data_IF_698927449349
#
_entry.id   IF_698927449349
#
_cell.length_a   1.000
_cell.length_b   1.000
_cell.length_c   1.000
_cell.angle_alpha   90.00
_cell.angle_beta   90.00
_cell.angle_gamma   90.00
#
_symmetry.space_group_name_H-M   'P 1'
#
loop_
_entity.id
_entity.type
_entity.pdbx_description
1 polymer ?
#
# COMPACT_ATOMS: atom_id res chain seq x y z
N UNK A 1 -18.05 -14.23 14.70
CA UNK A 1 -17.34 -14.58 13.85
C UNK A 1 -15.98 -14.29 14.71
N UNK A 2 -15.39 -16.20 14.57
CA UNK A 2 -14.15 -16.18 15.59
C UNK A 2 -13.42 -15.73 15.03
N UNK A 3 -12.28 -14.47 15.37
CA UNK A 3 -11.66 -13.86 14.79
C UNK A 3 -9.75 -14.85 14.58
N UNK A 4 -9.49 -15.23 13.39
CA UNK A 4 -8.44 -15.90 13.41
C UNK A 4 -7.31 -15.36 13.64
N UNK A 5 -6.36 -15.92 14.25
CA UNK A 5 -5.07 -15.45 14.97
C UNK A 5 -4.01 -15.42 13.89
N UNK A 6 -2.98 -14.90 13.92
CA UNK A 6 -1.67 -14.65 13.06
C UNK A 6 -1.04 -16.11 13.20
N UNK A 7 -0.98 -16.84 14.16
CA UNK A 7 -0.57 -17.84 14.61
C UNK A 7 -1.33 -19.10 13.51
N UNK A 8 -2.42 -19.03 13.53
CA UNK A 8 -3.47 -19.98 12.58
C UNK A 8 -3.35 -19.34 11.15
N UNK A 9 -3.03 -18.17 10.56
CA UNK A 9 -3.47 -18.15 9.30
C UNK A 9 -1.19 -18.08 8.56
N UNK A 10 -0.23 -17.62 9.45
CA UNK A 10 0.54 -17.61 8.85
C UNK A 10 1.15 -19.53 8.51
N UNK A 11 0.83 -20.31 9.16
CA UNK A 11 0.93 -21.68 8.98
C UNK A 11 0.29 -22.32 7.63
N UNK A 12 -1.28 -21.47 7.54
CA UNK A 12 -2.13 -22.07 6.40
C UNK A 12 -1.50 -21.41 5.06
N UNK A 13 -0.18 -20.05 5.03
CA UNK A 13 0.25 -19.78 3.58
C UNK A 13 1.14 -20.19 3.56
N UNK A 14 2.46 -20.95 4.36
CA UNK A 14 3.43 -21.73 4.41
C UNK A 14 2.69 -23.75 3.78
N UNK A 15 1.69 -23.71 4.27
CA UNK A 15 1.05 -25.11 3.65
C UNK A 15 1.02 -24.82 2.25
N UNK A 16 0.09 -23.50 2.16
CA UNK A 16 -0.06 -23.26 0.84
C UNK A 16 1.24 -23.38 -0.24
N UNK A 17 2.22 -22.31 0.07
CA UNK A 17 3.33 -22.47 -0.72
C UNK A 17 4.04 -23.56 -0.88
N UNK A 18 3.95 -24.60 0.24
CA UNK A 18 4.81 -25.91 0.94
C UNK A 18 4.26 -27.14 0.03
N UNK A 19 3.36 -26.55 -0.68
CA UNK A 19 2.00 -27.87 -1.28
C UNK A 19 2.12 -27.48 -2.64
N UNK A 20 1.76 -25.98 -3.02
CA UNK A 20 2.33 -25.51 -4.51
C UNK A 20 3.49 -25.97 -5.11
N UNK A 21 4.68 -25.22 -4.44
CA UNK A 21 5.64 -25.01 -4.92
C UNK A 21 6.11 -26.58 -5.24
N UNK A 22 5.80 -28.01 -4.56
CA UNK A 22 6.37 -29.18 -5.26
C UNK A 22 5.71 -29.32 -6.46
N UNK A 23 4.05 -29.10 -6.28
CA UNK A 23 2.96 -29.41 -7.62
C UNK A 23 3.94 -28.98 -8.78
N UNK A 24 4.20 -27.73 -8.77
CA UNK A 24 4.66 -27.33 -10.00
C UNK A 24 6.00 -27.18 -10.28
N UNK A 25 6.90 -27.87 -9.47
CA UNK A 25 7.82 -28.41 -9.93
C UNK A 25 7.59 -30.24 -10.51
N UNK A 26 7.00 -31.09 -9.99
CA UNK A 26 6.37 -32.42 -10.65
C UNK A 26 6.50 -31.66 -12.02
N UNK A 27 5.15 -31.42 -12.35
CA UNK A 27 4.18 -30.78 -12.74
C UNK A 27 5.50 -30.35 -14.72
N UNK A 28 6.21 -29.56 -13.79
CA UNK A 28 7.30 -28.80 -14.68
C UNK A 28 8.32 -30.37 -15.39
N UNK A 29 8.88 -31.17 -14.47
CA UNK A 29 9.12 -32.40 -14.70
C UNK A 29 8.87 -33.13 -15.35
N UNK A 30 7.69 -33.28 -15.29
CA UNK A 30 6.77 -34.26 -16.59
C UNK A 30 6.44 -33.57 -17.54
N UNK A 31 6.00 -32.39 -18.21
CA UNK A 31 5.83 -31.63 -18.91
C UNK A 31 7.28 -31.83 -19.79
N UNK A 32 8.27 -31.59 -19.41
CA UNK A 32 9.68 -31.06 -20.07
C UNK A 32 9.72 -32.68 -20.53
N UNK A 33 9.76 -33.64 -19.96
CA UNK A 33 9.92 -34.88 -20.52
C UNK A 33 8.61 -35.75 -21.46
N UNK A 34 7.27 -35.15 -21.53
CA UNK A 34 6.62 -35.62 -22.20
C UNK A 34 6.97 -34.96 -23.60
N UNK A 35 6.89 -36.19 -24.67
CA UNK A 35 6.78 -36.02 -26.01
C UNK A 35 6.02 -35.29 -26.65
N UNK A 36 5.84 -33.93 -27.21
CA UNK A 36 5.21 -32.39 -27.42
C UNK A 36 3.66 -32.86 -28.12
N UNK A 37 3.87 -34.50 -28.79
CA UNK A 37 2.80 -34.88 -29.58
C UNK A 37 2.01 -35.44 -28.43
N UNK A 38 2.40 -36.24 -27.10
CA UNK A 38 1.24 -36.90 -26.66
C UNK A 38 0.95 -35.39 -25.33
N UNK A 39 1.10 -34.15 -25.31
CA UNK A 39 0.45 -33.23 -24.97
C UNK A 39 -0.59 -32.75 -25.65
N UNK A 40 -0.95 -32.43 -26.85
CA UNK A 40 -1.88 -32.81 -27.17
C UNK A 40 -3.30 -33.65 -26.88
N UNK A 41 -3.21 -35.16 -26.45
CA UNK A 41 -3.80 -35.99 -26.16
C UNK A 41 -4.67 -35.95 -23.83
N UNK A 42 -5.60 -34.84 -24.08
CA UNK A 42 -6.13 -34.84 -23.08
C UNK A 42 -6.31 -35.78 -21.77
N UNK A 43 -6.68 -36.86 -23.11
CA UNK A 43 -6.51 -38.14 -22.22
C UNK A 43 -5.33 -38.53 -21.29
N UNK A 44 -4.32 -38.14 -22.18
CA UNK A 44 -3.08 -38.46 -21.60
C UNK A 44 -2.34 -37.96 -20.46
N UNK A 45 -3.05 -36.11 -20.21
CA UNK A 45 -2.82 -35.78 -19.33
C UNK A 45 -3.71 -36.27 -18.15
N UNK A 46 -5.01 -36.46 -18.11
CA UNK A 46 -5.70 -37.16 -17.35
C UNK A 46 -5.05 -38.17 -16.36
N UNK A 47 -4.62 -38.97 -17.23
CA UNK A 47 -3.74 -40.25 -16.70
C UNK A 47 -2.64 -39.89 -15.85
N UNK A 48 -1.95 -38.94 -16.44
CA UNK A 48 -0.78 -38.79 -16.07
C UNK A 48 -1.05 -37.92 -14.66
N UNK A 49 -2.29 -36.81 -14.54
CA UNK A 49 -2.83 -36.56 -13.25
C UNK A 49 -3.08 -37.12 -12.47
N UNK A 50 -4.04 -38.40 -12.74
CA UNK A 50 -4.01 -39.38 -12.04
C UNK A 50 -3.25 -40.41 -10.96
N UNK A 51 -2.51 -40.87 -11.74
CA UNK A 51 -0.91 -41.25 -11.20
C UNK A 51 -0.36 -40.76 -10.32
N UNK A 52 -0.17 -39.37 -10.63
CA UNK A 52 0.61 -38.88 -9.73
C UNK A 52 -0.34 -38.50 -8.05
N UNK A 53 -1.83 -38.29 -8.46
CA UNK A 53 -2.80 -38.35 -7.08
C UNK A 53 -2.31 -39.64 -6.73
N UNK A 54 -2.48 -40.54 -7.21
CA UNK A 54 -2.41 -41.82 -6.63
C UNK A 54 -0.89 -42.43 -5.82
N UNK A 55 -0.09 -41.50 -6.65
CA UNK A 55 1.39 -41.56 -5.91
C UNK A 55 1.58 -40.88 -4.53
N UNK A 56 0.56 -39.97 -4.03
CA UNK A 56 0.88 -39.21 -3.02
C UNK A 56 -0.35 -39.80 -1.80
N UNK A 57 -0.96 -40.37 -2.20
CA UNK A 57 -2.59 -41.25 -0.90
C UNK A 57 -1.42 -41.68 0.20
N UNK A 58 -0.18 -41.98 0.20
CA UNK A 58 0.35 -42.61 1.33
C UNK A 58 0.85 -41.21 2.47
N UNK A 59 0.63 -40.06 2.49
CA UNK A 59 0.65 -39.28 3.46
C UNK A 59 -0.72 -38.88 3.48
N UNK A 60 -0.83 -38.20 5.36
CA UNK A 60 -1.86 -37.76 6.43
C UNK A 60 -3.23 -37.56 5.03
N UNK A 61 -4.38 -38.19 5.04
CA UNK A 61 -5.68 -37.99 4.61
C UNK A 61 -6.38 -36.21 3.75
N UNK A 62 -6.21 -36.12 4.67
CA UNK A 62 -6.57 -34.14 4.40
C UNK A 62 -5.53 -33.14 3.78
N UNK A 63 -4.27 -33.92 3.92
CA UNK A 63 -2.80 -33.40 2.97
C UNK A 63 -2.84 -33.71 1.55
N UNK A 64 -3.60 -35.09 1.50
CA UNK A 64 -3.44 -35.44 0.34
C UNK A 64 -4.66 -34.90 -0.65
N UNK A 65 -5.51 -34.59 -0.06
CA UNK A 65 -7.31 -34.06 -0.09
C UNK A 65 -6.38 -32.70 -1.19
N UNK A 66 -6.33 -32.09 -0.27
CA UNK A 66 -6.02 -30.38 -1.05
C UNK A 66 -4.58 -30.74 -1.55
N UNK A 67 -3.54 -31.22 -1.66
CA UNK A 67 -2.96 -31.40 -2.70
C UNK A 67 -3.49 -31.55 -3.84
N UNK A 68 -4.21 -32.60 -4.26
CA UNK A 68 -5.24 -33.45 -5.29
C UNK A 68 -6.18 -31.98 -5.79
N UNK A 69 -6.95 -31.02 -5.22
CA UNK A 69 -7.09 -30.35 -5.96
C UNK A 69 -6.74 -28.90 -6.35
N UNK A 70 -5.34 -28.62 -6.07
CA UNK A 70 -4.27 -27.91 -6.80
C UNK A 70 -3.59 -28.42 -8.06
N UNK A 71 -3.52 -29.79 -7.94
CA UNK A 71 -3.02 -30.10 -8.88
C UNK A 71 -3.99 -30.45 -9.67
N UNK A 72 -4.99 -30.55 -9.98
CA UNK A 72 -6.12 -30.70 -10.84
C UNK A 72 -6.43 -29.35 -11.35
N UNK A 73 -6.36 -28.33 -10.77
CA UNK A 73 -6.29 -26.94 -10.87
C UNK A 73 -5.12 -26.77 -12.02
N UNK A 74 -3.90 -26.73 -11.58
CA UNK A 74 -2.64 -27.08 -12.45
C UNK A 74 -2.86 -27.76 -14.20
N UNK A 75 -3.51 -28.61 -14.17
CA UNK A 75 -3.73 -29.36 -14.83
C UNK A 75 -4.65 -29.12 -15.78
N UNK A 76 -5.49 -28.57 -15.34
CA UNK A 76 -6.88 -27.62 -15.99
C UNK A 76 -6.44 -26.57 -16.73
N UNK A 77 -5.26 -25.55 -16.19
CA UNK A 77 -5.09 -24.63 -16.27
C UNK A 77 -4.19 -24.77 -17.91
N UNK A 78 -3.33 -26.09 -17.80
CA UNK A 78 -2.43 -26.20 -18.78
C UNK A 78 -3.65 -26.82 -19.91
N UNK A 79 -4.76 -27.71 -19.77
CA UNK A 79 -5.17 -28.08 -20.73
C UNK A 79 -6.20 -27.27 -21.51
N UNK A 80 -6.60 -25.76 -20.72
CA UNK A 80 -7.44 -24.48 -21.47
C UNK A 80 -6.07 -23.89 -22.28
N UNK A 81 -5.25 -23.45 -21.72
CA UNK A 81 -4.13 -23.08 -22.83
C UNK A 81 -3.98 -23.90 -24.08
N UNK A 82 -3.66 -25.39 -23.74
CA UNK A 82 -3.00 -25.96 -25.18
C UNK A 82 -4.63 -26.29 -25.67
N UNK A 83 -5.88 -26.46 -25.39
CA UNK A 83 -6.81 -25.98 -26.36
C UNK A 83 -7.02 -25.07 -27.24
N UNK A 84 -6.88 -23.81 -26.24
CA UNK A 84 -6.54 -22.13 -26.99
C UNK A 84 -5.91 -22.25 -27.58
N UNK A 85 -4.45 -22.48 -28.00
CA UNK A 85 -3.49 -22.09 -28.86
C UNK A 85 -2.77 -23.34 -29.52
N UNK A 86 -3.72 -24.68 -30.08
CA UNK A 86 -3.13 -25.94 -30.59
C UNK A 86 -3.01 -25.68 -31.88
N UNK A 87 -4.19 -24.50 -32.11
CA UNK A 87 -4.75 -24.65 -33.54
C UNK A 87 -3.52 -23.26 -34.12
N UNK A 88 -3.08 -22.12 -33.56
CA UNK A 88 -2.04 -20.83 -33.60
C UNK A 88 -0.60 -21.02 -33.61
N UNK A 89 -0.30 -22.36 -32.68
CA UNK A 89 1.13 -22.01 -32.60
C UNK A 89 1.58 -23.76 -32.58
N UNK A 90 2.62 -24.25 -32.85
CA UNK A 90 3.29 -25.06 -32.79
C UNK A 90 3.29 -25.43 -31.64
N UNK A 91 3.42 -27.24 -31.46
CA UNK A 91 2.67 -27.98 -29.90
C UNK A 91 4.63 -27.82 -29.49
N UNK A 92 5.75 -27.94 -30.33
CA UNK A 92 6.69 -27.96 -29.40
C UNK A 92 6.72 -26.02 -28.35
N UNK A 93 6.13 -25.23 -29.14
CA UNK A 93 6.53 -23.92 -28.73
C UNK A 93 5.16 -23.82 -27.62
N UNK A 94 4.18 -24.53 -27.86
CA UNK A 94 2.90 -24.37 -26.63
C UNK A 94 3.81 -25.34 -25.45
N UNK A 95 4.70 -26.32 -25.66
CA UNK A 95 4.81 -27.13 -24.86
C UNK A 95 6.35 -26.20 -23.99
N UNK A 96 7.11 -25.36 -24.58
CA UNK A 96 8.38 -24.66 -23.81
C UNK A 96 7.50 -23.64 -23.67
N UNK A 97 6.61 -22.76 -23.90
CA UNK A 97 6.03 -21.69 -22.96
C UNK A 97 5.28 -22.35 -21.72
N UNK A 98 4.45 -23.33 -21.97
CA UNK A 98 4.20 -23.90 -20.72
C UNK A 98 5.15 -24.41 -19.62
N UNK A 99 6.70 -25.03 -20.06
CA UNK A 99 7.28 -25.20 -18.83
C UNK A 99 8.10 -23.82 -18.58
N UNK A 100 8.45 -22.52 -19.26
CA UNK A 100 8.81 -21.27 -19.19
C UNK A 100 8.03 -20.98 -17.97
N UNK A 101 6.90 -20.91 -17.82
CA UNK A 101 5.60 -20.47 -17.10
C UNK A 101 5.58 -21.13 -16.14
N UNK A 102 5.59 -22.55 -15.68
CA UNK A 102 5.53 -23.53 -14.68
C UNK A 102 7.15 -22.60 -14.16
N UNK A 103 8.20 -22.68 -14.75
CA UNK A 103 9.15 -22.21 -13.87
C UNK A 103 9.44 -20.34 -13.56
N UNK A 104 8.91 -19.92 -13.96
CA UNK A 104 8.49 -18.45 -13.56
C UNK A 104 7.92 -18.52 -12.31
N UNK A 105 6.72 -19.20 -12.23
CA UNK A 105 5.43 -19.79 -10.90
C UNK A 105 6.54 -20.49 -9.47
N UNK A 106 7.21 -20.98 -10.12
CA UNK A 106 8.31 -21.94 -8.95
C UNK A 106 8.95 -20.53 -8.15
N UNK A 107 9.74 -20.06 -9.16
CA UNK A 107 10.50 -18.35 -8.64
C UNK A 107 9.69 -18.11 -7.91
N UNK A 108 8.21 -17.06 -8.46
CA UNK A 108 7.13 -16.59 -8.22
C UNK A 108 7.33 -16.92 -6.26
N UNK A 109 6.80 -18.20 -6.49
CA UNK A 109 6.49 -18.75 -5.05
C UNK A 109 7.81 -19.04 -4.26
N UNK A 110 9.01 -19.26 -4.39
CA UNK A 110 9.90 -19.14 -3.89
C UNK A 110 10.76 -17.91 -2.88
N UNK A 111 10.33 -16.68 -3.71
CA UNK A 111 10.38 -15.34 -3.12
C UNK A 111 9.21 -15.52 -2.51
N UNK A 112 8.02 -15.43 -2.62
CA UNK A 112 7.29 -15.14 -1.52
C UNK A 112 7.07 -15.90 -0.27
N UNK A 113 7.67 -16.83 -0.08
CA UNK A 113 7.95 -18.02 0.94
C UNK A 113 8.99 -17.42 1.33
N UNK A 114 10.36 -16.83 1.10
CA UNK A 114 11.27 -15.88 1.44
C UNK A 114 10.88 -14.41 2.33
N UNK A 115 10.07 -14.10 1.79
CA UNK A 115 9.54 -12.70 2.38
C UNK A 115 8.45 -12.99 3.46
N UNK A 116 7.76 -14.37 3.65
CA UNK A 116 6.98 -14.41 4.73
C UNK A 116 7.48 -15.36 5.95
N UNK A 117 9.25 -15.61 6.08
CA UNK A 117 9.24 -16.44 6.90
C UNK A 117 10.02 -15.56 8.14
N UNK A 118 9.60 -16.34 9.28
CA UNK A 118 9.57 -15.20 10.55
C UNK A 118 10.87 -15.66 11.10
N UNK A 119 11.75 -16.46 10.83
CA UNK A 119 13.24 -17.11 11.28
C UNK A 119 14.44 -16.61 10.81
N UNK A 120 14.17 -15.07 10.11
CA UNK A 120 15.25 -14.32 10.17
C UNK A 120 16.15 -13.67 11.18
N UNK A 121 17.11 -14.33 11.51
CA UNK A 121 18.36 -13.93 12.78
C UNK A 121 18.72 -12.58 12.90
N UNK A 122 18.21 -11.51 11.52
CA UNK A 122 18.67 -10.46 10.57
C UNK A 122 17.83 -9.47 10.09
N UNK A 123 16.62 -8.90 11.19
CA UNK A 123 15.41 -8.48 10.44
C UNK A 123 15.73 -7.67 9.65
N UNK A 124 16.85 -6.48 9.62
CA UNK A 124 16.89 -5.79 8.82
C UNK A 124 17.69 -6.03 7.54
N UNK A 125 18.16 -7.06 7.13
CA UNK A 125 18.74 -7.79 6.26
C UNK A 125 17.55 -8.49 5.19
N UNK A 126 16.92 -8.52 5.64
CA UNK A 126 15.29 -9.35 5.62
C UNK A 126 15.01 -8.73 4.19
N UNK A 127 14.49 -9.77 2.95
CA UNK A 127 14.32 -9.43 1.98
C UNK A 127 12.85 -8.23 2.17
N UNK A 128 12.11 -8.86 3.07
CA UNK A 128 10.42 -7.66 3.14
C UNK A 128 10.74 -6.27 4.00
N UNK A 129 12.08 -6.26 4.67
CA UNK A 129 12.34 -5.31 5.52
C UNK A 129 13.40 -4.57 4.84
N UNK A 130 14.14 -4.70 3.79
CA UNK A 130 14.46 -3.99 2.79
C UNK A 130 13.38 -3.52 1.97
N UNK A 131 12.08 -4.01 1.47
CA UNK A 131 11.52 -3.49 0.41
C UNK A 131 10.37 -2.55 1.32
N UNK A 132 10.21 -3.02 2.68
CA UNK A 132 9.32 -2.08 3.06
C UNK A 132 10.10 -0.49 3.64
N UNK A 133 11.56 -0.80 3.64
CA UNK A 133 12.04 0.63 3.77
C UNK A 133 12.52 1.63 2.58
N UNK A 134 12.64 0.76 1.51
CA UNK A 134 12.29 1.46 0.17
C UNK A 134 10.72 2.29 0.26
N UNK A 135 9.72 1.53 0.16
CA UNK A 135 8.36 1.90 -0.10
C UNK A 135 8.23 3.10 1.21
N UNK A 136 8.63 3.36 2.67
CA UNK A 136 8.54 4.07 3.24
C UNK A 136 9.25 5.13 3.12
N UNK A 137 10.15 4.97 2.52
CA UNK A 137 11.24 6.37 2.12
C UNK A 137 10.32 7.07 0.97
N UNK A 138 10.07 5.74 -0.33
CA UNK A 138 9.54 7.10 -1.05
C UNK A 138 7.95 7.82 -1.29
N UNK A 139 7.43 6.74 -0.12
CA UNK A 139 5.47 7.30 -0.52
C UNK A 139 4.98 7.41 1.10
N UNK A 140 6.03 6.89 2.48
CA UNK A 140 5.51 7.08 3.58
C UNK A 140 6.69 7.40 4.81
N UNK A 141 7.37 8.31 4.48
CA UNK A 141 8.81 8.57 5.27
C UNK A 141 8.83 8.62 6.46
N UNK A 142 9.95 8.47 7.27
CA UNK A 142 10.34 8.43 8.65
C UNK A 142 11.02 9.57 8.24
N UNK A 143 11.68 9.83 9.66
CA UNK A 143 12.08 11.19 10.16
C UNK A 143 12.01 11.92 11.30
N UNK A 144 12.78 12.67 11.87
CA UNK A 144 13.33 13.44 13.07
C UNK A 144 12.50 14.41 13.23
N UNK A 145 12.08 15.14 12.07
CA UNK A 145 11.15 16.43 12.03
C UNK A 145 10.48 16.30 10.87
N UNK A 146 9.08 16.85 10.74
CA UNK A 146 8.51 17.11 9.54
C UNK A 146 8.81 17.59 8.32
N UNK A 147 9.98 18.61 8.50
CA UNK A 147 10.70 19.19 7.93
C UNK A 147 11.38 18.24 6.95
N UNK A 148 11.93 17.00 7.37
CA UNK A 148 12.61 16.04 6.93
C UNK A 148 11.96 15.07 6.14
N UNK A 149 11.01 14.72 6.84
CA UNK A 149 10.21 14.21 6.03
C UNK A 149 9.25 14.23 4.67
N UNK A 150 8.95 15.71 4.92
CA UNK A 150 8.13 16.62 3.39
C UNK A 150 9.08 16.66 2.93
N UNK A 151 10.16 17.02 2.82
CA UNK A 151 11.47 17.40 1.84
C UNK A 151 11.57 15.72 0.93
N UNK A 152 11.62 14.92 2.03
CA UNK A 152 11.42 13.41 1.04
C UNK A 152 10.52 13.06 0.59
N UNK A 153 9.27 13.35 1.04
CA UNK A 153 7.76 13.35 0.20
C UNK A 153 7.93 14.37 -1.33
N UNK A 154 8.23 15.67 -0.97
CA UNK A 154 8.25 16.28 -2.20
C UNK A 154 8.79 16.55 -3.07
N UNK A 155 10.28 15.21 -2.91
CA UNK A 155 11.20 14.93 -3.63
C UNK A 155 10.96 14.08 -4.51
N UNK A 156 10.22 12.80 -4.07
CA UNK A 156 9.31 11.89 -4.75
C UNK A 156 7.60 12.15 -5.77
N UNK A 157 6.93 13.25 -4.80
CA UNK A 157 6.14 13.70 -5.85
C UNK A 157 5.64 13.55 -7.13
N UNK A 158 6.76 14.36 -8.16
CA UNK A 158 6.62 14.53 -9.37
C UNK A 158 6.91 13.12 -9.52
N UNK A 159 7.17 11.94 -9.02
CA UNK A 159 6.22 10.30 -10.19
C UNK A 159 5.46 9.97 -9.49
N UNK A 160 5.51 9.47 -8.12
CA UNK A 160 4.51 9.28 -7.01
C UNK A 160 3.67 10.10 -5.88
N UNK A 161 2.95 11.23 -6.61
CA UNK A 161 1.89 12.24 -5.80
C UNK A 161 0.60 11.04 -5.72
N UNK A 162 0.32 11.01 -7.09
CA UNK A 162 -1.12 9.82 -6.75
C UNK A 162 -0.84 8.53 -5.61
N UNK A 163 0.14 7.99 -5.50
CA UNK A 163 0.71 7.05 -4.32
C UNK A 163 0.39 7.76 -3.30
N UNK A 164 0.77 8.23 -3.09
CA UNK A 164 1.36 9.28 -1.93
C UNK A 164 -0.13 9.76 -1.44
N UNK A 165 -1.03 10.25 -2.14
CA UNK A 165 -2.47 10.97 -1.99
C UNK A 165 -3.01 9.76 -1.61
N UNK A 166 -3.29 8.35 -2.58
CA UNK A 166 -3.78 6.91 -2.49
C UNK A 166 -3.55 7.23 -0.70
N UNK A 167 -2.61 7.35 -0.06
CA UNK A 167 -2.29 6.36 1.07
C UNK A 167 -3.09 7.23 2.21
N UNK A 168 -3.76 8.39 2.00
CA UNK A 168 -4.17 9.39 2.85
C UNK A 168 -6.05 9.29 2.81
N UNK A 169 -6.08 7.95 1.29
CA UNK A 169 -7.25 8.21 1.23
C UNK A 169 -7.93 6.70 1.28
N UNK A 170 -8.38 5.75 2.57
CA UNK A 170 -8.95 5.39 2.92
C UNK A 170 -10.86 4.70 2.47
N UNK A 171 -11.00 3.70 1.91
CA UNK A 171 -12.30 3.25 1.05
C UNK A 171 -13.25 3.97 2.04
N UNK A 172 -12.93 3.34 3.46
CA UNK A 172 -14.52 3.71 4.46
C UNK A 172 -14.55 4.78 5.03
N UNK A 173 -15.60 5.77 4.90
CA UNK A 173 -15.49 7.01 5.76
C UNK A 173 -15.84 6.25 7.50
N UNK A 174 -14.73 6.09 8.23
CA UNK A 174 -15.57 5.26 9.97
C UNK A 174 -16.30 6.60 10.47
N UNK A 175 -17.55 6.71 10.62
CA UNK A 175 -18.75 7.47 10.84
C UNK A 175 -18.13 6.33 11.94
N UNK A 176 -17.23 6.41 13.08
CA UNK A 176 -17.32 6.16 14.78
C UNK A 176 -18.59 7.49 14.84
N UNK A 177 -19.77 7.22 15.39
CA UNK A 177 -20.53 7.69 15.94
C UNK A 177 -20.06 8.50 16.96
N UNK A 178 -20.03 10.39 16.87
CA UNK A 178 -19.30 10.64 17.98
C UNK A 178 -19.58 10.76 19.38
N UNK A 179 -19.99 9.59 19.75
CA UNK A 179 -20.59 8.61 21.39
C UNK A 179 -18.98 9.44 22.00
N UNK A 180 -17.84 9.07 21.26
CA UNK A 180 -16.29 8.94 21.89
C UNK A 180 -15.08 9.65 20.43
N UNK A 181 -15.54 10.74 20.34
CA UNK A 181 -14.41 11.67 20.23
C UNK A 181 -12.75 11.38 20.50
N UNK A 182 -12.01 10.43 20.15
CA UNK A 182 -10.65 10.19 20.56
C UNK A 182 -9.82 10.93 19.88
N UNK A 183 -10.02 12.45 20.36
CA UNK A 183 -9.54 13.70 19.29
C UNK A 183 -7.98 13.79 18.81
N UNK A 184 -7.54 12.53 19.18
CA UNK A 184 -5.66 12.37 19.16
C UNK A 184 -5.51 11.43 18.20
N UNK A 185 -6.72 11.25 17.23
CA UNK A 185 -6.90 10.39 16.54
C UNK A 185 -6.93 10.63 14.81
N UNK A 186 -5.51 10.70 14.40
CA UNK A 186 -5.40 11.48 12.93
C UNK A 186 -6.14 10.34 11.58
N UNK A 187 -7.23 11.36 11.19
CA UNK A 187 -7.96 9.84 10.33
C UNK A 187 -7.49 10.07 8.59
N UNK A 188 -8.08 9.20 7.84
CA UNK A 188 -7.26 9.76 6.44
C UNK A 188 -8.43 10.90 6.16
N UNK A 189 -8.11 11.38 4.48
CA UNK A 189 -8.73 12.59 3.65
C UNK A 189 -9.87 11.70 3.39
N UNK A 190 -10.77 12.43 4.09
CA UNK A 190 -12.59 12.27 3.60
C UNK A 190 -12.74 13.07 2.49
N UNK A 191 -13.42 13.30 1.23
CA UNK A 191 -13.82 14.51 0.63
C UNK A 191 -14.36 15.56 1.42
N UNK A 192 -15.04 15.60 2.03
CA UNK A 192 -15.23 16.45 3.27
C UNK A 192 -14.02 17.21 3.99
N UNK A 193 -12.98 16.52 4.23
CA UNK A 193 -11.44 17.10 4.21
C UNK A 193 -10.74 17.44 2.65
N UNK A 194 -10.69 16.88 1.91
CA UNK A 194 -10.28 17.64 0.87
C UNK A 194 -10.52 18.59 -0.01
N UNK A 195 -12.07 18.87 0.47
CA UNK A 195 -12.80 20.10 -0.23
C UNK A 195 -12.55 21.48 1.30
N UNK A 196 -12.30 21.16 2.21
CA UNK A 196 -11.62 21.80 2.80
C UNK A 196 -10.29 22.05 2.88
N UNK A 197 -9.50 21.22 2.78
CA UNK A 197 -8.12 21.55 1.90
C UNK A 197 -7.85 22.69 0.43
N UNK A 198 -9.19 22.44 -0.20
CA UNK A 198 -9.43 22.54 -1.55
C UNK A 198 -9.56 24.34 -1.12
N UNK A 199 -10.43 24.73 -0.58
CA UNK A 199 -11.30 25.81 0.08
C UNK A 199 -9.95 26.96 0.30
N UNK A 200 -8.99 26.53 1.32
CA UNK A 200 -7.69 26.90 1.99
C UNK A 200 -6.64 27.34 0.95
N UNK A 201 -6.81 26.59 -0.08
CA UNK A 201 -5.68 26.63 -1.08
C UNK A 201 -6.00 27.85 -2.31
N UNK A 202 -7.81 27.93 -2.54
CA UNK A 202 -8.28 29.02 -3.21
C UNK A 202 -8.52 30.40 -2.75
N UNK A 203 -8.62 30.28 -1.21
CA UNK A 203 -8.51 31.77 -0.14
C UNK A 203 -6.72 32.42 -0.05
N UNK A 204 -6.06 31.21 0.17
CA UNK A 204 -5.04 31.69 0.18
C UNK A 204 -4.15 32.50 -0.85
N UNK A 205 -4.66 31.72 -2.40
CA UNK A 205 -3.94 31.95 -3.16
C UNK A 205 -4.49 33.16 -3.86
N UNK A 206 -5.94 33.42 -4.20
CA UNK A 206 -6.52 34.51 -4.39
C UNK A 206 -6.75 35.66 -3.65
N UNK A 207 -7.28 35.58 -2.63
CA UNK A 207 -7.42 36.76 -1.57
C UNK A 207 -7.16 36.26 0.13
N UNK A 208 -6.05 36.02 0.15
CA UNK A 208 -5.12 36.30 1.59
C UNK A 208 -5.42 37.68 2.29
N UNK A 209 -5.78 37.65 3.82
CA UNK A 209 -5.80 38.75 4.78
C UNK A 209 -3.85 38.65 4.74
N UNK A 210 -3.68 39.62 5.49
CA UNK A 210 -2.30 39.59 5.72
C UNK A 210 -2.25 39.88 7.64
N UNK A 211 -1.53 39.42 8.12
CA UNK A 211 -1.51 40.02 9.47
C UNK A 211 -0.10 39.86 10.12
N UNK A 212 0.36 40.31 11.18
CA UNK A 212 2.04 40.56 11.53
C UNK A 212 1.98 39.04 12.05
N UNK A 213 3.80 38.77 11.86
CA UNK A 213 4.02 37.05 11.80
C UNK A 213 4.36 37.33 13.34
N UNK A 214 4.39 36.58 14.66
CA UNK A 214 4.11 36.56 15.59
C UNK A 214 5.69 35.82 16.14
N UNK A 215 6.21 35.70 15.22
CA UNK A 215 7.84 34.99 15.49
C UNK A 215 8.44 35.69 14.53
N UNK A 216 8.13 36.24 13.96
CA UNK A 216 9.10 37.70 13.45
C UNK A 216 9.21 38.95 13.42
N UNK A 217 9.52 39.59 13.61
CA UNK A 217 9.33 41.09 13.45
C UNK A 217 9.85 41.85 11.86
N UNK A 218 8.50 42.39 11.87
CA UNK A 218 9.23 43.06 10.40
C UNK A 218 8.07 42.16 9.39
N UNK A 219 7.42 41.18 9.52
CA UNK A 219 7.20 40.32 8.55
C UNK A 219 5.95 40.06 8.95
N UNK A 220 5.25 39.57 7.74
CA UNK A 220 3.50 39.68 7.32
C UNK A 220 3.11 37.95 7.31
N UNK A 221 2.74 37.20 7.81
CA UNK A 221 1.82 36.09 6.97
C UNK A 221 0.85 35.96 7.07
N UNK A 222 0.37 35.45 5.86
CA UNK A 222 -0.90 34.79 4.89
C UNK A 222 -1.56 34.70 5.97
N UNK A 223 -3.16 34.66 6.07
CA UNK A 223 -4.22 34.69 6.94
C UNK A 223 -5.75 34.29 5.83
N UNK A 224 -6.27 33.93 6.75
CA UNK A 224 -7.90 33.55 6.04
C UNK A 224 -9.06 33.45 6.93
N UNK A 225 -9.92 33.87 7.38
CA UNK A 225 -11.19 33.61 7.99
C UNK A 225 -10.71 32.55 8.08
N UNK A 226 -11.50 31.71 9.56
CA UNK A 226 -11.96 30.34 9.83
C UNK A 226 -13.30 30.61 9.55
N UNK A 227 -14.17 31.43 9.70
CA UNK A 227 -15.32 30.70 9.10
C UNK A 227 -15.78 31.07 7.67
N UNK A 228 -14.75 31.27 7.33
CA UNK A 228 -15.07 31.22 5.71
C UNK A 228 -14.42 30.09 5.06
N UNK A 229 -13.96 29.51 5.50
CA UNK A 229 -13.96 27.40 5.43
C UNK A 229 -14.65 26.72 5.91
N UNK A 230 -14.31 26.65 7.74
CA UNK A 230 -15.42 25.95 8.06
C UNK A 230 -16.54 25.87 8.66
N UNK A 231 -17.46 27.27 8.67
CA UNK A 231 -18.50 27.67 8.94
C UNK A 231 -19.39 26.63 7.82
N UNK A 232 -19.30 25.92 6.32
CA UNK A 232 -19.74 25.54 5.37
C UNK A 232 -20.12 23.52 5.99
N UNK A 233 -18.91 23.58 6.36
CA UNK A 233 -19.01 22.09 7.52
C UNK A 233 -19.53 21.51 8.79
N UNK A 234 -19.48 23.16 9.53
CA UNK A 234 -19.81 22.86 10.93
C UNK A 234 -21.42 22.66 11.33
N UNK A 235 -22.22 21.56 11.26
CA UNK A 235 -23.76 21.71 11.71
C UNK A 235 -23.36 22.35 13.28
N UNK A 236 -24.64 23.04 13.67
CA UNK A 236 -24.29 24.44 14.89
C UNK A 236 -24.82 24.14 16.06
N UNK A 237 -25.16 22.85 16.17
CA UNK A 237 -25.31 22.21 17.53
C UNK A 237 -24.26 21.44 18.02
N UNK A 238 -22.85 21.33 17.43
CA UNK A 238 -22.48 20.16 18.33
C UNK A 238 -20.54 20.59 18.33
N UNK A 239 -20.21 21.11 19.56
CA UNK A 239 -18.86 21.29 20.00
C UNK A 239 -17.87 20.64 19.46
N UNK A 240 -18.38 19.08 19.52
CA UNK A 240 -16.96 18.04 19.38
C UNK A 240 -16.62 18.27 17.85
N UNK A 241 -17.71 18.40 16.50
CA UNK A 241 -17.63 18.48 15.35
C UNK A 241 -16.42 20.24 15.49
N UNK A 242 -16.78 21.28 16.07
CA UNK A 242 -15.77 22.04 15.86
C UNK A 242 -14.33 21.81 16.10
N UNK A 243 -13.79 21.54 17.22
CA UNK A 243 -12.89 20.68 17.80
C UNK A 243 -12.01 20.26 16.69
N UNK A 244 -12.99 19.36 16.25
CA UNK A 244 -12.70 17.93 14.90
C UNK A 244 -11.81 18.76 13.99
N UNK A 245 -12.56 19.47 13.54
CA UNK A 245 -12.54 20.72 12.06
C UNK A 245 -11.27 21.79 12.81
N UNK A 246 -10.90 21.94 13.88
CA UNK A 246 -9.92 22.90 14.48
C UNK A 246 -8.72 22.09 14.33
N UNK A 247 -8.77 20.58 14.86
CA UNK A 247 -7.64 19.80 14.63
C UNK A 247 -7.22 19.73 13.29
N UNK A 248 -7.87 20.13 12.47
CA UNK A 248 -7.43 19.76 11.37
C UNK A 248 -6.64 20.89 10.65
N UNK A 249 -6.79 22.33 10.99
CA UNK A 249 -5.86 22.81 10.86
C UNK A 249 -4.20 22.76 11.28
N UNK A 250 -3.75 21.99 11.87
CA UNK A 250 -2.74 21.51 12.31
C UNK A 250 -2.47 20.93 12.01
N UNK A 251 -3.08 19.52 11.34
CA UNK A 251 -2.94 18.57 10.24
C UNK A 251 -2.74 18.61 9.40
N UNK A 252 -2.85 19.95 8.41
CA UNK A 252 -1.95 20.95 6.92
C UNK A 252 -1.12 21.49 7.81
N UNK A 253 -0.74 22.20 8.52
CA UNK A 253 0.22 23.28 8.98
C UNK A 253 -0.47 24.54 9.36
N UNK A 254 -1.25 24.63 9.46
CA UNK A 254 -1.86 25.85 9.93
C UNK A 254 -1.96 25.79 11.48
N UNK A 255 -2.48 27.13 12.18
CA UNK A 255 -2.79 27.12 13.45
C UNK A 255 -4.16 28.24 13.19
N UNK A 256 -4.84 28.88 14.91
CA UNK A 256 -5.76 29.40 14.69
C UNK A 256 -4.68 30.98 15.15
N UNK A 257 -4.72 32.15 14.59
CA UNK A 257 -4.59 33.25 15.79
C UNK A 257 -5.88 34.10 15.87
N UNK A 258 -5.97 34.19 17.12
CA UNK A 258 -6.76 35.31 18.06
C UNK A 258 -8.08 34.66 17.79
N UNK A 259 -8.41 33.25 17.68
CA UNK A 259 -9.38 33.02 17.60
C UNK A 259 -10.49 33.14 15.99
N UNK A 260 -9.48 33.62 15.39
CA UNK A 260 -10.47 34.43 14.12
C UNK A 260 -9.99 33.91 12.45
N UNK A 261 -8.71 33.54 12.91
CA UNK A 261 -7.83 33.92 11.58
C UNK A 261 -7.23 32.23 11.12
N UNK A 262 -7.26 31.57 10.26
CA UNK A 262 -6.22 30.26 9.96
C UNK A 262 -5.12 30.96 9.36
N UNK A 263 -4.01 30.49 9.85
CA UNK A 263 -2.26 30.89 9.25
C UNK A 263 -1.28 30.05 9.53
N UNK A 264 -0.55 30.03 8.56
CA UNK A 264 0.32 29.04 8.73
C UNK A 264 1.46 28.69 10.25
N UNK A 265 1.75 27.95 10.96
CA UNK A 265 2.83 27.62 11.51
C UNK A 265 3.81 27.88 10.95
N UNK A 266 5.06 28.55 12.57
CA UNK A 266 6.06 28.79 11.97
C UNK A 266 7.00 28.08 11.27
N UNK A 267 6.86 26.33 11.80
CA UNK A 267 7.58 25.37 10.85
C UNK A 267 7.29 25.52 9.12
N UNK A 268 6.08 25.33 9.55
CA UNK A 268 5.27 25.20 7.96
C UNK A 268 5.91 26.67 7.01
N UNK A 269 6.41 27.71 7.70
CA UNK A 269 6.51 28.69 6.93
C UNK A 269 7.76 28.86 6.75
N UNK A 270 8.72 28.26 7.29
CA UNK A 270 10.06 27.84 7.22
C UNK A 270 10.34 27.19 5.94
N UNK A 271 9.52 25.58 6.24
CA UNK A 271 9.26 24.29 4.99
C UNK A 271 8.77 24.94 3.76
N UNK A 272 8.10 26.17 3.98
CA UNK A 272 7.27 26.66 2.26
C UNK A 272 8.01 27.87 1.71
N UNK A 273 8.64 28.51 2.60
CA UNK A 273 9.57 29.59 2.13
C UNK A 273 10.78 28.95 1.55
N UNK A 274 11.37 27.36 2.09
CA UNK A 274 12.30 26.96 1.67
C UNK A 274 12.10 26.17 0.33
N UNK A 275 10.92 25.79 0.05
CA UNK A 275 10.41 25.13 -1.14
C UNK A 275 9.62 26.43 -2.08
N UNK A 276 9.87 27.29 -2.36
CA UNK A 276 9.28 28.19 -2.69
C UNK A 276 7.66 28.12 -3.00
N UNK A 277 6.96 27.77 -1.92
CA UNK A 277 5.73 28.13 -1.83
C UNK A 277 4.87 29.09 -1.18
N UNK A 278 6.44 29.75 -0.64
CA UNK A 278 5.74 31.50 -0.41
C UNK A 278 6.90 31.98 -0.78
N UNK A 279 6.57 33.48 -1.65
CA UNK A 279 7.33 34.48 -1.65
C UNK A 279 7.76 35.61 -1.12
N UNK A 280 8.75 36.01 -1.02
CA UNK A 280 8.99 37.23 0.06
C UNK A 280 8.35 38.28 -1.01
N UNK A 281 7.87 39.31 -0.46
CA UNK A 281 7.52 40.73 -1.02
C UNK A 281 7.73 41.44 -0.05
N UNK A 282 8.54 43.07 -0.37
CA UNK A 282 9.02 44.22 0.13
C UNK A 282 7.96 45.25 0.25
N UNK A 283 7.57 45.80 1.25
CA UNK A 283 6.55 46.31 0.84
C UNK A 283 7.30 48.08 0.95
N UNK A 284 6.74 48.60 0.91
CA UNK A 284 7.02 50.55 0.84
C UNK A 284 7.41 50.33 2.17
N UNK A 285 6.67 50.00 3.35
CA UNK A 285 6.89 50.30 5.05
C UNK A 285 7.98 49.95 5.28
N UNK A 286 8.66 48.97 4.61
CA UNK A 286 10.14 47.73 5.14
C UNK A 286 9.56 46.69 5.41
N UNK A 287 8.43 46.22 5.32
CA UNK A 287 7.86 44.83 5.98
C UNK A 287 8.00 44.18 4.85
N UNK A 288 8.39 42.80 5.21
CA UNK A 288 8.17 41.47 4.34
C UNK A 288 6.89 40.82 4.18
N UNK A 289 6.11 40.78 3.37
CA UNK A 289 4.84 40.30 3.07
C UNK A 289 5.10 38.75 2.57
N UNK A 290 4.62 37.59 3.35
CA UNK A 290 4.63 35.86 2.44
C UNK A 290 3.78 36.14 1.76
N UNK A 291 3.75 35.99 0.61
CA UNK A 291 2.79 35.83 -0.66
C UNK A 291 2.98 34.33 -0.80
N UNK A 292 1.47 33.82 -0.61
CA UNK A 292 1.33 32.29 -1.09
C UNK A 292 1.34 32.42 -2.35
N UNK A 293 2.16 30.65 -2.92
CA UNK A 293 1.69 29.91 -4.04
C UNK A 293 1.92 28.44 -4.20
N UNK A 294 1.15 28.47 -3.56
CA UNK A 294 1.43 26.58 -3.00
C UNK A 294 0.03 26.06 -3.60
N UNK A 295 -0.76 24.56 -3.98
CA UNK A 295 -1.17 23.65 -4.34
C UNK A 295 -1.98 22.99 -3.64
N UNK A 296 -3.06 22.13 -3.69
CA UNK A 296 -3.70 21.04 -2.63
C UNK A 296 -2.39 20.17 -2.61
N UNK A 297 -1.64 19.74 -3.62
CA UNK A 297 -0.52 19.08 -3.72
C UNK A 297 0.26 19.32 -2.60
N UNK A 298 1.04 20.51 -2.14
CA UNK A 298 1.40 20.98 -1.04
C UNK A 298 0.84 20.87 -0.13
N UNK A 299 -0.05 20.83 0.55
CA UNK A 299 -0.95 20.64 1.95
C UNK A 299 -1.30 19.49 2.01
N UNK A 300 -1.31 18.90 1.06
CA UNK A 300 -1.85 16.85 1.05
C UNK A 300 -0.34 16.15 1.46
N UNK A 301 0.32 16.65 0.80
CA UNK A 301 1.83 16.26 1.37
C UNK A 301 2.46 16.58 2.78
N UNK A 302 1.53 17.78 3.10
CA UNK A 302 1.95 18.26 4.20
C UNK A 302 1.12 17.41 5.57
N UNK A 303 0.05 17.13 5.05
CA UNK A 303 -0.47 16.33 6.16
C UNK A 303 -0.13 14.48 5.74
N UNK A 304 0.86 14.42 5.24
CA UNK A 304 1.07 12.92 4.90
C UNK A 304 2.78 13.02 5.28
N UNK A 305 3.40 13.96 5.45
CA UNK A 305 4.39 13.86 6.84
C UNK A 305 3.91 14.16 7.93
N UNK A 306 2.46 14.85 8.50
CA UNK A 306 2.38 14.93 9.70
C UNK A 306 1.79 13.26 10.17
N UNK A 307 1.16 13.07 9.28
CA UNK A 307 0.49 11.77 9.52
C UNK A 307 1.53 10.13 9.24
N UNK A 308 2.58 10.20 8.59
CA UNK A 308 3.85 9.49 8.97
C UNK A 308 5.04 10.14 10.50
N UNK A 309 4.69 11.34 10.72
CA UNK A 309 5.85 11.75 12.09
C UNK A 309 5.14 11.30 13.03
N UNK A 310 3.72 11.24 13.26
CA UNK A 310 2.85 10.90 14.21
C UNK A 310 1.96 9.11 14.23
N UNK A 311 2.76 8.40 13.76
CA UNK A 311 2.15 7.22 13.28
C UNK A 311 1.50 6.35 14.21
N UNK A 312 1.71 6.98 15.51
CA UNK A 312 1.30 6.38 16.79
C UNK A 312 -0.23 6.33 17.23
N UNK A 313 -0.36 7.32 16.62
CA UNK A 313 -1.72 8.41 16.97
C UNK A 313 -2.79 7.97 15.35
N UNK A 314 -2.33 7.32 14.38
CA UNK A 314 -3.66 7.32 13.20
C UNK A 314 -4.30 6.44 13.55
N UNK A 315 -5.77 6.91 12.72
CA UNK A 315 -6.96 5.55 12.82
C UNK A 315 -6.47 4.82 12.59
N UNK A 316 -7.60 3.43 13.49
CA UNK A 316 -7.37 1.99 12.91
C UNK A 316 -7.45 2.09 11.26
N UNK A 317 -8.62 2.50 10.80
CA UNK A 317 -8.81 2.36 9.56
C UNK A 317 -7.93 3.21 8.51
N UNK A 318 -6.64 3.92 8.82
CA UNK A 318 -5.56 4.38 7.89
C UNK A 318 -4.74 3.29 8.24
N UNK A 319 -4.57 3.16 9.50
CA UNK A 319 -3.50 2.01 10.00
C UNK A 319 -3.64 0.78 8.57
N UNK A 320 -4.74 0.36 8.57
CA UNK A 320 -5.22 -0.82 7.98
C UNK A 320 -4.90 -0.21 6.54
N UNK A 321 -5.67 0.20 6.41
CA UNK A 321 -5.27 1.00 4.75
C UNK A 321 -4.09 1.05 4.02
N UNK A 322 -3.17 1.68 5.01
CA UNK A 322 -1.57 1.87 4.79
C UNK A 322 -0.82 0.30 4.87
N UNK A 323 -1.25 -0.31 5.45
CA UNK A 323 -0.77 -1.71 5.70
C UNK A 323 -1.21 -2.47 4.64
N UNK A 324 -2.40 -2.51 3.84
CA UNK A 324 -2.87 -2.97 2.93
C UNK A 324 -2.11 -2.75 1.18
N UNK A 325 -2.32 -1.36 1.39
CA UNK A 325 -1.59 -0.61 0.42
C UNK A 325 -0.20 -1.20 -0.05
N UNK A 326 0.81 -1.54 1.06
CA UNK A 326 2.21 -1.93 1.10
C UNK A 326 2.16 -3.49 0.66
N UNK A 327 1.09 -3.85 1.33
CA UNK A 327 1.39 -5.39 1.47
C UNK A 327 0.88 -5.66 -0.39
N UNK A 328 -0.13 -4.75 -1.20
CA UNK A 328 -0.63 -5.03 -2.29
C UNK A 328 0.90 -4.56 -3.47
N UNK A 329 1.35 -3.33 -3.24
CA UNK A 329 2.58 -2.94 -3.49
C UNK A 329 3.63 -4.11 -3.51
N UNK A 330 3.93 -4.47 -3.01
CA UNK A 330 4.62 -5.44 -2.29
C UNK A 330 4.24 -7.07 -3.21
N UNK A 331 3.39 -7.24 -3.15
CA UNK A 331 2.85 -8.17 -4.03
C UNK A 331 2.97 -8.56 -5.61
N UNK A 332 2.32 -7.42 -5.90
CA UNK A 332 2.31 -6.82 -7.56
C UNK A 332 3.72 -6.41 -7.72
N UNK A 333 5.10 -5.87 -7.02
CA UNK A 333 5.55 -5.73 -7.46
C UNK A 333 6.83 -6.95 -7.87
N UNK A 334 6.60 -7.71 -6.56
CA UNK A 334 7.07 -9.17 -7.03
C UNK A 334 6.73 -10.02 -8.18
N UNK A 335 5.01 -10.30 -7.96
CA UNK A 335 4.68 -11.14 -9.36
C UNK A 335 4.91 -10.40 -10.45
N UNK A 336 4.82 -9.12 -11.00
CA UNK A 336 4.90 -8.19 -12.01
C UNK A 336 6.75 -8.58 -12.31
N UNK A 337 7.54 -8.85 -11.25
CA UNK A 337 9.55 -9.22 -11.25
C UNK A 337 9.52 -10.21 -11.87
N UNK A 338 8.44 -11.36 -11.97
CA UNK A 338 8.83 -13.11 -11.68
C UNK A 338 8.62 -13.69 -12.86
N UNK A 339 6.93 -13.15 -12.85
CA UNK A 339 5.85 -13.45 -13.84
C UNK A 339 5.94 -12.52 -14.94
N UNK A 340 5.82 -13.20 -16.31
CA UNK A 340 5.14 -12.37 -17.51
C UNK A 340 3.91 -12.20 -17.82
N UNK A 341 3.29 -11.23 -18.18
CA UNK A 341 1.99 -10.88 -17.80
C UNK A 341 1.22 -11.76 -18.99
N UNK A 342 1.22 -12.42 -19.59
CA UNK A 342 1.46 -13.91 -20.29
C UNK A 342 0.96 -15.19 -19.43
N UNK A 343 1.49 -15.21 -18.30
CA UNK A 343 1.82 -16.84 -17.85
C UNK A 343 0.56 -16.76 -17.30
N UNK A 344 -0.05 -18.30 -17.68
CA UNK A 344 -1.24 -18.72 -17.54
C UNK A 344 -1.42 -19.80 -16.19
N UNK A 345 -0.60 -19.17 -15.30
CA UNK A 345 -1.20 -19.24 -13.81
C UNK A 345 -1.27 -18.58 -13.06
N UNK A 346 -1.28 -16.83 -13.73
CA UNK A 346 -1.01 -16.12 -12.93
C UNK A 346 -2.59 -15.88 -11.78
N UNK A 347 -4.04 -16.77 -12.41
CA UNK A 347 -4.58 -16.88 -11.54
C UNK A 347 -4.41 -17.29 -10.28
N UNK A 348 -3.46 -18.69 -9.92
CA UNK A 348 -3.11 -18.88 -8.80
C UNK A 348 -2.71 -18.22 -7.71
N UNK A 349 -2.09 -16.61 -8.29
CA UNK A 349 -1.22 -15.96 -7.67
C UNK A 349 -2.35 -14.99 -7.10
N UNK A 350 -3.58 -14.26 -8.37
CA UNK A 350 -4.64 -13.50 -8.01
C UNK A 350 -5.92 -14.06 -6.71
N UNK A 351 -5.43 -15.63 -6.14
CA UNK A 351 -6.28 -15.59 -5.57
C UNK A 351 -6.04 -15.57 -4.02
N UNK A 352 -7.05 -15.08 -3.20
CA UNK A 352 -6.93 -13.87 -2.65
C UNK A 352 -6.44 -14.29 -1.06
N UNK A 353 -6.80 -15.87 -0.85
CA UNK A 353 -5.75 -16.11 0.69
C UNK A 353 -4.73 -15.96 1.36
N UNK A 354 -3.77 -15.75 -0.30
CA UNK A 354 -2.45 -15.25 -0.11
C UNK A 354 -2.24 -13.69 -0.04
N UNK A 355 -3.22 -13.04 -0.55
CA UNK A 355 -3.05 -11.78 -0.36
C UNK A 355 -3.49 -11.10 0.62
N UNK A 356 -4.44 -11.56 1.22
CA UNK A 356 -5.19 -10.71 2.29
C UNK A 356 -4.58 -10.70 3.44
N UNK A 357 -3.64 -11.78 3.85
CA UNK A 357 -3.98 -12.13 5.34
C UNK A 357 -2.73 -12.27 5.88
N UNK A 358 -1.39 -12.71 5.29
CA UNK A 358 -0.14 -12.95 5.86
C UNK A 358 0.44 -11.02 5.93
N UNK A 359 0.37 -10.90 4.08
CA UNK A 359 1.71 -9.52 3.83
C UNK A 359 0.78 -8.17 4.39
N UNK A 360 -0.95 -7.95 4.89
CA UNK A 360 -0.81 -7.09 5.32
C UNK A 360 -0.86 -6.99 6.74
N UNK A 361 -0.93 -7.95 7.90
CA UNK A 361 -0.55 -8.29 9.05
C UNK A 361 0.76 -8.27 9.29
N UNK A 362 2.13 -8.78 8.39
CA UNK A 362 3.59 -8.29 8.34
C UNK A 362 3.73 -6.98 8.12
N UNK A 363 3.25 -5.79 7.36
CA UNK A 363 3.07 -4.94 6.89
C UNK A 363 2.80 -3.68 8.20
N UNK A 364 1.50 -4.07 8.86
CA UNK A 364 1.05 -3.28 10.42
C UNK A 364 2.33 -3.63 11.32
N UNK A 365 2.96 -4.78 11.59
CA UNK A 365 4.32 -4.96 12.38
C UNK A 365 5.52 -4.08 11.92
N UNK A 366 5.69 -3.98 10.93
CA UNK A 366 6.58 -3.52 10.24
C UNK A 366 6.80 -1.77 10.48
N UNK A 367 5.41 -1.07 9.66
CA UNK A 367 5.21 0.22 9.09
C UNK A 367 5.13 0.63 11.06
N UNK A 368 4.30 0.03 11.65
CA UNK A 368 3.42 0.50 12.79
C UNK A 368 3.83 -0.72 14.09
N UNK A 369 5.27 -0.44 14.82
CA UNK A 369 6.04 -1.16 15.90
C UNK A 369 5.05 -0.99 17.02
N UNK A 370 4.72 -0.06 17.48
CA UNK A 370 3.90 0.25 18.77
C UNK A 370 2.24 -0.12 18.19
N UNK A 371 2.04 -0.84 17.32
CA UNK A 371 1.07 -1.24 17.20
C UNK A 371 0.51 -2.43 17.92
N UNK A 372 1.25 -3.31 18.34
CA UNK A 372 1.45 -4.36 19.26
C UNK A 372 0.58 -4.10 20.53
N UNK A 373 0.99 -2.72 21.09
CA UNK A 373 0.10 -2.07 22.08
C UNK A 373 -1.28 -1.56 22.36
N UNK A 374 -1.62 -1.42 20.83
CA UNK A 374 -3.05 -1.56 20.67
C UNK A 374 -3.86 -2.20 21.23
N UNK A 375 -4.64 -2.29 21.61
CA UNK A 375 -5.98 -3.12 21.98
C UNK A 375 -6.14 -3.81 20.65
N UNK A 376 -6.24 -5.12 20.79
CA UNK A 376 -6.61 -6.08 19.17
C UNK A 376 -7.74 -6.43 19.17
N UNK A 377 -8.57 -5.79 20.38
CA UNK A 377 -9.91 -5.83 20.41
C UNK A 377 -10.82 -4.75 19.86
N UNK A 378 -9.92 -3.67 19.09
CA UNK A 378 -10.81 -2.45 19.18
C UNK A 378 -10.09 -2.43 16.87
N UNK A 379 -9.85 -3.64 16.83
CA UNK A 379 -9.32 -3.05 14.92
C UNK A 379 -10.57 -3.86 14.11
N UNK A 380 -10.60 -2.96 13.15
CA UNK A 380 -11.59 -4.39 12.05
C UNK A 380 -10.62 -5.04 11.87
N UNK A 381 -10.76 -6.06 11.69
CA UNK A 381 -9.59 -6.68 10.83
C UNK A 381 -10.02 -8.18 9.96
N UNK A 382 -11.72 -8.29 9.68
CA UNK A 382 -12.00 -9.69 9.33
C UNK A 382 -11.77 -9.69 7.45
N UNK A 383 -12.16 -10.86 7.52
CA UNK A 383 -11.62 -11.35 5.79
C UNK A 383 -12.34 -10.67 5.02
N UNK A 384 -13.58 -10.30 5.30
CA UNK A 384 -14.57 -9.56 4.50
C UNK A 384 -14.21 -8.04 3.79
N UNK A 385 -13.78 -7.85 5.31
CA UNK A 385 -13.37 -6.34 5.36
C UNK A 385 -11.65 -6.16 4.26
N UNK A 386 -11.28 -6.94 4.67
CA UNK A 386 -10.16 -7.34 3.91
C UNK A 386 -9.61 -6.99 2.28
N UNK A 387 -10.85 -8.17 1.94
CA UNK A 387 -11.26 -8.41 0.52
C UNK A 387 -11.62 -7.03 -0.07
N UNK A 388 -12.26 -6.30 0.89
CA UNK A 388 -13.40 -5.20 0.36
C UNK A 388 -12.08 -3.84 -0.47
N UNK A 389 -11.28 -3.39 0.90
CA UNK A 389 -10.05 -2.92 0.55
C UNK A 389 -9.23 -3.30 -0.67
N UNK A 390 -8.74 -4.62 -0.62
CA UNK A 390 -7.83 -4.81 -1.43
C UNK A 390 -8.83 -4.78 -3.09
N UNK A 391 -9.96 -5.07 -3.11
CA UNK A 391 -10.56 -4.74 -4.56
C UNK A 391 -10.44 -3.04 -4.52
N UNK A 392 -10.76 -2.40 -3.73
CA UNK A 392 -10.53 -1.09 -3.87
C UNK A 392 -9.31 -0.47 -4.28
N UNK A 393 -8.32 -0.79 -3.80
CA UNK A 393 -6.97 -0.86 -3.93
C UNK A 393 -6.94 -0.92 -5.72
N UNK A 394 -7.46 -2.42 -5.59
CA UNK A 394 -7.37 -2.71 -6.96
C UNK A 394 -7.93 -2.02 -8.43
N UNK A 395 -9.56 -1.84 -7.60
CA UNK A 395 -9.90 -0.90 -8.49
C UNK A 395 -9.36 1.14 -9.07
N UNK A 396 -8.31 1.18 -8.30
CA UNK A 396 -7.52 1.83 -8.24
C UNK A 396 -5.65 1.89 -8.85
N UNK A 397 -6.20 0.59 -9.40
CA UNK A 397 -4.36 0.03 -9.71
C UNK A 397 -3.58 1.32 -10.29
N UNK A 398 -4.19 1.61 -11.55
CA UNK A 398 -3.57 3.32 -11.81
C UNK A 398 -2.59 4.12 -11.50
N UNK A 399 -3.08 4.68 -10.27
CA UNK A 399 -2.93 5.06 -9.27
C UNK A 399 -0.68 4.54 -8.89
N UNK A 400 -1.03 3.31 -8.45
CA UNK A 400 0.17 2.48 -8.34
C UNK A 400 0.91 1.88 -9.14
N UNK A 401 0.51 1.94 -10.42
CA UNK A 401 1.07 1.12 -11.45
C UNK A 401 2.58 1.37 -11.49
N UNK A 402 2.88 2.83 -11.79
CA UNK A 402 4.67 3.07 -11.92
C UNK A 402 5.45 2.61 -10.75
N UNK A 403 4.69 2.67 -9.63
CA UNK A 403 5.26 2.26 -8.35
C UNK A 403 5.51 1.13 -8.14
N UNK A 404 4.79 0.17 -9.16
CA UNK A 404 4.57 -1.71 -8.55
C UNK A 404 5.99 -1.81 -9.48
N UNK A 405 5.88 -1.12 -10.53
CA UNK A 405 7.19 -1.40 -11.83
C UNK A 405 8.72 -0.88 -10.61
N UNK A 406 8.40 0.00 -10.39
CA UNK A 406 9.99 0.33 -9.27
C UNK A 406 9.94 -0.66 -8.41
N UNK A 407 9.20 -1.29 -7.75
CA UNK A 407 9.20 -1.86 -7.06
C UNK A 407 10.10 -3.41 -7.12
N UNK A 408 8.93 -3.73 -8.10
CA UNK A 408 9.73 -5.21 -9.52
C UNK A 408 11.76 -4.76 -9.57
N UNK A 409 12.06 -3.62 -10.18
CA UNK A 409 13.26 -3.51 -10.66
C UNK A 409 13.92 -3.66 -9.27
N UNK A 410 13.36 -2.76 -8.37
CA UNK A 410 14.01 -2.68 -6.67
C UNK A 410 14.28 -4.04 -5.95
N UNK A 411 13.18 -5.53 -6.66
CA UNK A 411 13.31 -6.80 -6.30
C UNK A 411 14.61 -7.05 -6.87
N UNK A 412 14.94 -6.89 -8.20
CA UNK A 412 16.03 -7.41 -9.23
C UNK A 412 17.12 -7.43 -8.42
N UNK A 413 17.44 -5.83 -8.26
CA UNK A 413 18.77 -5.33 -7.35
C UNK A 413 18.64 -6.04 -6.42
N UNK A 414 18.29 -6.31 -5.58
CA UNK A 414 18.22 -6.79 -4.05
C UNK A 414 18.62 -8.73 -4.34
N UNK A 415 18.27 -9.01 -4.93
CA UNK A 415 18.73 -10.48 -5.83
C UNK A 415 19.79 -10.27 -6.09
N UNK A 416 20.58 -9.37 -7.36
CA UNK A 416 21.69 -9.36 -7.33
C UNK A 416 22.97 -9.36 -6.92
N UNK A 417 22.24 -8.50 -5.41
CA UNK A 417 23.16 -8.19 -4.17
C UNK A 417 23.68 -8.97 -3.51
N UNK A 418 22.40 -10.12 -3.48
CA UNK A 418 22.50 -11.20 -2.53
C UNK A 418 23.20 -12.41 -3.05
N UNK A 419 23.73 -12.21 -4.71
CA UNK A 419 24.16 -13.50 -5.32
C UNK A 419 25.64 -13.47 -5.44
N UNK A 420 26.14 -11.69 -4.78
CA UNK A 420 27.47 -11.45 -5.21
C UNK A 420 28.09 -11.39 -3.72
N UNK A 421 27.31 -11.61 -2.56
CA UNK A 421 27.89 -12.25 -1.25
C UNK A 421 27.98 -13.61 -1.10
#
# INVERSE_FOLDING_TARGET
MVREKWTDILPRYMTFISHMRPILRETRRIILNLDPDLLLDIEVLDKIRQEEEKRNIRKVRALSEFSAMYRTNVYEIIKDFIVKYREDIPIIDIKDYIVEFLYESIDALKVLQNITNPDQRNIENTYLFQLVKFIEQTIFSRGSSIQIIYENLLKNSANYYECQRHLLMPHTYYREKLENPDFFVIPGLSPKVYQIINNITSLYNLDPNFGEFPEKENYEIPMVLKNEIFSAYIDSIANPEEEAIESLAERIGLRILDGIFLSPQQETVDIFLKNNFFRESKQSDGTIRLIPQFSNETLILYYLAFASMRRGFLSKELINWISMNFAFLIYMGILKWKLTDENIFYSIFKDLQTNEKVLPYLMKLACFPNYLGLDKMKIRDSPQYRKEIFNFIGSQIDNLKDFINEIAIYCKKIEKERKNK
#
